data_IF_174864768926
#
_entry.id   IF_174864768926
#
_cell.length_a   1.000
_cell.length_b   1.000
_cell.length_c   1.000
_cell.angle_alpha   90.00
_cell.angle_beta   90.00
_cell.angle_gamma   90.00
#
_symmetry.space_group_name_H-M   'P 1'
#
loop_
_entity.id
_entity.type
_entity.pdbx_description
1 polymer ?
#
# COMPACT_ATOMS: atom_id res chain seq x y z
N UNK A 1 0.12 24.18 2.72
CA UNK A 1 -0.14 23.24 3.79
C UNK A 1 -1.41 22.73 4.50
N UNK A 2 -1.65 21.66 4.11
CA UNK A 2 -3.14 20.47 4.60
C UNK A 2 -2.75 21.36 6.66
N UNK A 3 -4.27 21.66 6.93
CA UNK A 3 -4.41 22.00 8.26
C UNK A 3 -4.31 20.24 8.76
N UNK A 4 -4.65 20.56 10.00
CA UNK A 4 -4.47 19.26 10.73
C UNK A 4 -6.11 18.23 10.72
N UNK A 5 -6.96 18.88 10.80
CA UNK A 5 -8.63 19.07 10.43
C UNK A 5 -8.41 18.33 8.96
N UNK A 6 -7.66 18.86 7.69
CA UNK A 6 -8.00 18.28 6.22
C UNK A 6 -7.44 17.25 6.51
N UNK A 7 -6.31 16.71 7.07
CA UNK A 7 -5.15 15.50 7.06
C UNK A 7 -5.96 14.52 7.52
N UNK A 8 -7.01 14.55 8.92
CA UNK A 8 -7.53 13.59 9.40
C UNK A 8 -8.77 13.20 8.47
N UNK A 9 -9.07 14.12 7.53
CA UNK A 9 -10.58 14.06 6.81
C UNK A 9 -9.90 13.13 5.80
N UNK A 10 -9.00 13.79 5.00
CA UNK A 10 -8.13 13.03 3.98
C UNK A 10 -7.93 11.47 3.95
N UNK A 11 -7.43 11.21 5.44
CA UNK A 11 -7.14 9.97 6.03
C UNK A 11 -8.13 9.33 5.69
N UNK A 12 -9.38 9.72 6.32
CA UNK A 12 -10.84 8.97 6.47
C UNK A 12 -11.01 8.23 5.37
N UNK A 13 -11.19 9.61 4.24
CA UNK A 13 -11.84 9.39 2.54
C UNK A 13 -10.79 8.23 1.58
N UNK A 14 -9.30 8.04 1.88
CA UNK A 14 -8.71 7.14 1.49
C UNK A 14 -8.95 6.14 2.38
N UNK A 15 -8.96 5.89 3.25
CA UNK A 15 -9.47 4.67 4.14
C UNK A 15 -11.10 4.33 3.65
N UNK A 16 -11.70 5.12 3.40
CA UNK A 16 -13.51 4.59 2.91
C UNK A 16 -13.14 3.93 1.14
N UNK A 17 -12.18 4.66 0.48
CA UNK A 17 -11.71 4.70 -0.81
C UNK A 17 -11.63 3.23 -1.33
N UNK A 18 -9.99 2.97 -0.37
CA UNK A 18 -9.53 1.62 -0.24
C UNK A 18 -10.86 0.55 0.11
N UNK A 19 -11.34 0.42 1.40
CA UNK A 19 -12.32 -0.59 1.69
C UNK A 19 -13.23 -0.81 0.53
N UNK A 20 -13.27 0.56 -0.11
CA UNK A 20 -14.57 0.25 -1.58
C UNK A 20 -14.01 -0.52 -2.81
N UNK A 21 -12.99 -0.34 -3.19
CA UNK A 21 -12.25 -0.49 -4.38
C UNK A 21 -11.95 -2.19 -3.79
N UNK A 22 -11.46 -2.30 -2.69
CA UNK A 22 -11.62 -4.20 -2.27
C UNK A 22 -12.75 -4.91 -2.35
N UNK A 23 -14.10 -3.95 -1.95
CA UNK A 23 -15.06 -4.63 -1.92
C UNK A 23 -15.55 -4.59 -3.65
N UNK A 24 -15.23 -3.62 -4.36
CA UNK A 24 -15.52 -3.80 -6.00
C UNK A 24 -15.26 -4.77 -6.59
N UNK A 25 -13.55 -4.93 -6.51
CA UNK A 25 -12.28 -5.82 -7.23
C UNK A 25 -12.92 -6.76 -6.78
N UNK A 26 -13.34 -7.43 -5.21
CA UNK A 26 -13.80 -8.31 -5.01
C UNK A 26 -15.37 -8.75 -5.71
N UNK A 27 -16.36 -8.12 -6.04
CA UNK A 27 -17.41 -8.29 -6.74
C UNK A 27 -16.78 -9.01 -8.36
N UNK A 28 -15.66 -7.63 -8.50
CA UNK A 28 -15.61 -8.25 -10.21
C UNK A 28 -14.29 -9.26 -10.46
N UNK A 29 -14.16 -10.17 -9.90
CA UNK A 29 -13.36 -11.11 -9.81
C UNK A 29 -14.74 -12.01 -9.69
N UNK A 30 -15.69 -12.56 -8.66
CA UNK A 30 -16.45 -12.95 -8.31
C UNK A 30 -17.52 -13.29 -9.94
N UNK A 31 -17.88 -12.04 -10.67
CA UNK A 31 -18.80 -11.87 -11.55
C UNK A 31 -17.72 -12.90 -13.01
N UNK A 32 -16.72 -11.97 -13.11
CA UNK A 32 -15.86 -12.15 -14.20
C UNK A 32 -15.23 -14.08 -13.67
N UNK A 33 -15.42 -14.80 -13.06
CA UNK A 33 -15.40 -16.06 -12.76
C UNK A 33 -16.38 -16.82 -13.59
N UNK A 34 -18.11 -16.41 -14.19
CA UNK A 34 -18.80 -16.92 -14.47
C UNK A 34 -18.50 -16.92 -16.00
N UNK A 35 -17.70 -16.05 -16.55
CA UNK A 35 -17.17 -16.19 -17.67
C UNK A 35 -16.26 -17.57 -18.58
N UNK A 36 -15.97 -17.99 -16.78
CA UNK A 36 -15.02 -18.90 -17.54
C UNK A 36 -16.22 -20.66 -17.90
N UNK A 37 -17.31 -20.17 -17.16
CA UNK A 37 -18.48 -21.58 -17.95
C UNK A 37 -18.85 -20.75 -18.85
N UNK A 38 -18.33 -20.04 -19.66
CA UNK A 38 -19.26 -19.40 -20.92
C UNK A 38 -20.77 -18.53 -20.29
N UNK A 39 -20.95 -18.07 -19.18
CA UNK A 39 -21.93 -17.65 -18.85
C UNK A 39 -21.88 -15.87 -18.75
N UNK A 40 -22.16 -15.14 -19.94
CA UNK A 40 -22.19 -13.88 -20.56
C UNK A 40 -23.30 -12.74 -19.53
N UNK A 41 -24.35 -13.10 -19.15
CA UNK A 41 -25.47 -12.80 -18.48
C UNK A 41 -25.12 -11.59 -18.37
N UNK A 42 -23.99 -11.42 -17.33
CA UNK A 42 -23.42 -9.84 -16.83
C UNK A 42 -22.32 -8.97 -16.99
N UNK A 43 -21.83 -9.45 -18.28
CA UNK A 43 -20.95 -8.89 -18.98
C UNK A 43 -21.40 -6.85 -18.51
N UNK A 44 -22.58 -6.37 -18.51
CA UNK A 44 -22.79 -4.93 -18.30
C UNK A 44 -22.20 -5.16 -17.07
N UNK A 45 -22.71 -5.83 -15.70
CA UNK A 45 -22.50 -5.58 -14.56
C UNK A 45 -20.98 -5.71 -14.18
N UNK A 46 -19.97 -6.67 -14.80
CA UNK A 46 -18.29 -6.23 -14.97
C UNK A 46 -17.81 -5.38 -15.57
N UNK A 47 -18.30 -4.70 -16.92
CA UNK A 47 -17.92 -3.43 -17.09
C UNK A 47 -17.90 -1.99 -16.43
N UNK A 48 -19.38 -2.25 -15.52
CA UNK A 48 -19.66 -1.29 -14.49
C UNK A 48 -18.20 -1.41 -13.52
N UNK A 49 -18.09 -2.26 -13.05
CA UNK A 49 -17.17 -2.54 -12.05
C UNK A 49 -15.61 -2.70 -12.07
N UNK A 50 -15.15 -3.11 -13.14
CA UNK A 50 -14.14 -2.60 -14.05
C UNK A 50 -14.21 -1.01 -13.99
N UNK A 51 -14.49 -0.28 -14.32
CA UNK A 51 -14.58 1.08 -14.18
C UNK A 51 -14.77 1.44 -12.84
N UNK A 52 -15.65 1.13 -12.34
CA UNK A 52 -15.82 1.43 -10.68
C UNK A 52 -14.33 1.58 -9.54
N UNK A 53 -13.49 0.04 -10.01
CA UNK A 53 -12.66 -0.31 -9.29
C UNK A 53 -11.61 0.91 -9.87
N UNK A 54 -11.21 1.09 -10.96
CA UNK A 54 -10.46 1.92 -11.93
C UNK A 54 -10.53 3.02 -11.38
N UNK A 55 -11.38 3.86 -11.42
CA UNK A 55 -12.05 5.42 -10.70
C UNK A 55 -11.81 5.06 -9.10
N UNK A 56 -11.59 3.91 -8.18
CA UNK A 56 -11.43 3.96 -6.94
C UNK A 56 -9.86 3.50 -6.31
N UNK A 57 -9.53 3.32 -7.53
CA UNK A 57 -7.96 2.81 -7.35
C UNK A 57 -7.31 4.13 -7.57
N UNK A 58 -7.53 5.09 -8.70
CA UNK A 58 -6.49 5.76 -9.14
C UNK A 58 -7.37 7.04 -8.24
N UNK A 59 -8.62 7.69 -7.15
CA UNK A 59 -8.64 8.21 -6.51
C UNK A 59 -8.10 7.85 -5.15
N UNK A 60 -8.08 6.21 -4.68
CA UNK A 60 -7.26 6.35 -3.51
C UNK A 60 -5.69 6.79 -3.72
N UNK A 61 -5.17 6.36 -4.57
CA UNK A 61 -3.42 6.26 -5.00
C UNK A 61 -3.11 7.79 -4.72
N UNK A 62 -4.35 8.91 -5.54
CA UNK A 62 -3.95 9.83 -5.83
C UNK A 62 -4.21 10.61 -4.15
N UNK A 63 -5.49 10.36 -3.23
CA UNK A 63 -5.19 10.43 -2.06
C UNK A 63 -3.73 10.32 -1.63
N UNK A 64 -3.62 9.04 -1.48
CA UNK A 64 -2.57 8.50 -0.69
C UNK A 64 -1.17 9.07 -1.08
N UNK A 65 -1.13 10.19 -2.78
CA UNK A 65 0.00 10.72 -2.87
C UNK A 65 0.32 11.98 -2.44
N UNK A 66 -1.06 12.51 -1.99
CA UNK A 66 -1.21 14.26 -1.62
C UNK A 66 -0.88 14.06 -0.62
N UNK A 67 -1.11 12.99 -0.09
CA UNK A 67 -0.79 12.60 2.08
C UNK A 67 0.76 12.88 2.47
N UNK A 68 1.22 11.93 1.02
CA UNK A 68 2.67 11.49 1.58
C UNK A 68 3.73 12.64 1.59
N UNK A 69 3.92 13.81 0.68
CA UNK A 69 4.72 14.43 0.77
C UNK A 69 4.74 15.42 2.15
N UNK A 70 3.66 15.73 2.84
CA UNK A 70 3.28 15.54 4.19
C UNK A 70 4.39 14.85 4.51
N UNK A 71 3.89 14.06 4.88
CA UNK A 71 4.67 12.53 5.62
C UNK A 71 6.46 12.78 5.63
N UNK A 72 6.05 12.31 4.29
CA UNK A 72 8.07 12.26 3.61
C UNK A 72 9.00 13.72 4.75
N UNK A 73 8.48 14.84 4.69
CA UNK A 73 8.63 16.01 5.00
C UNK A 73 8.89 16.05 6.53
N UNK A 74 8.17 15.58 7.47
CA UNK A 74 7.57 15.44 8.49
C UNK A 74 8.61 14.48 9.24
N UNK A 75 9.15 13.56 8.89
CA UNK A 75 9.84 12.53 9.01
C UNK A 75 11.41 12.41 8.91
N UNK A 76 11.53 13.42 7.42
CA UNK A 76 12.80 13.50 6.93
C UNK A 76 13.09 14.67 8.01
N UNK A 77 12.37 15.90 8.30
CA UNK A 77 12.96 16.75 9.66
C UNK A 77 12.83 16.03 10.67
N UNK A 78 11.98 15.57 11.03
CA UNK A 78 11.94 14.70 12.78
C UNK A 78 13.62 14.06 12.24
N UNK A 79 13.65 13.07 11.73
CA UNK A 79 15.03 12.38 11.15
C UNK A 79 16.48 13.59 11.37
N UNK A 80 16.03 14.59 10.43
CA UNK A 80 17.00 15.18 10.02
C UNK A 80 17.80 16.30 11.90
N UNK A 81 17.03 16.96 11.84
CA UNK A 81 16.80 17.89 13.67
C UNK A 81 17.24 16.66 14.67
N UNK A 82 16.85 15.67 14.90
CA UNK A 82 17.05 14.80 15.67
C UNK A 82 18.70 13.97 15.42
N UNK A 83 19.26 13.96 14.28
CA UNK A 83 19.99 13.24 13.67
C UNK A 83 21.58 13.22 14.78
N UNK A 84 21.75 14.42 15.10
CA UNK A 84 22.84 14.84 16.61
C UNK A 84 22.37 14.20 17.51
N UNK A 85 20.79 14.04 18.24
CA UNK A 85 20.39 13.96 19.44
C UNK A 85 20.67 12.55 19.24
N UNK A 86 20.22 12.06 18.15
CA UNK A 86 20.43 10.03 18.24
C UNK A 86 21.61 9.90 18.48
N UNK A 87 22.19 10.30 17.60
CA UNK A 87 24.27 10.08 17.75
C UNK A 87 24.98 10.41 19.33
N UNK A 88 24.49 11.06 19.50
CA UNK A 88 24.61 12.00 21.07
C UNK A 88 24.43 11.10 21.97
N UNK A 89 22.75 10.87 22.00
CA UNK A 89 21.97 9.63 22.77
C UNK A 89 22.89 8.03 23.09
N UNK A 90 23.39 7.35 22.08
CA UNK A 90 24.11 6.48 21.05
C UNK A 90 25.01 6.26 21.80
N UNK A 91 26.42 7.48 21.21
CA UNK A 91 27.45 7.61 22.14
C UNK A 91 27.50 7.63 23.30
N UNK A 92 26.45 8.43 24.43
CA UNK A 92 26.15 8.22 25.87
C UNK A 92 25.88 6.69 26.56
N UNK A 93 24.80 6.22 25.28
CA UNK A 93 24.38 4.30 25.94
C UNK A 93 25.61 3.67 25.54
N UNK A 94 26.35 3.86 24.61
CA UNK A 94 27.84 2.90 24.53
C UNK A 94 28.70 3.41 25.59
N UNK A 95 29.18 4.27 25.76
CA UNK A 95 29.68 4.65 26.70
C UNK A 95 29.59 4.08 28.48
N UNK A 96 28.02 3.82 28.49
CA UNK A 96 27.41 3.50 29.91
C UNK A 96 27.78 1.75 29.41
N UNK A 97 27.22 1.07 28.42
CA UNK A 97 27.08 -0.33 28.54
C UNK A 97 29.29 -0.21 28.57
N UNK A 98 30.06 0.28 27.53
CA UNK A 98 31.56 0.09 27.94
C UNK A 98 31.44 0.02 29.29
N UNK A 99 31.17 0.77 30.15
CA UNK A 99 31.43 0.67 31.84
C UNK A 99 31.06 -0.20 32.52
N UNK A 100 29.71 -0.81 31.97
CA UNK A 100 29.17 -2.33 32.47
C UNK A 100 29.90 -3.27 32.05
N UNK A 101 30.04 -3.50 30.97
CA UNK A 101 31.20 -4.61 30.33
C UNK A 101 32.68 -4.35 31.17
N UNK A 102 33.40 -3.43 31.21
CA UNK A 102 34.42 -3.18 31.81
C UNK A 102 34.10 -3.71 33.52
N UNK A 103 33.17 -3.60 33.98
CA UNK A 103 32.83 -3.65 35.62
C UNK A 103 32.77 -5.34 35.79
N UNK A 104 31.67 -5.73 34.84
CA UNK A 104 31.53 -7.10 34.94
C UNK A 104 32.37 -8.31 34.33
N UNK A 105 32.93 -7.98 33.32
CA UNK A 105 33.66 -8.87 32.55
C UNK A 105 32.99 -9.45 31.48
N UNK A 106 31.47 -9.23 31.73
CA UNK A 106 30.42 -9.53 30.77
C UNK A 106 30.91 -9.55 29.32
N UNK A 107 30.66 -10.46 28.13
CA UNK A 107 30.95 -10.07 26.38
C UNK A 107 29.78 -8.52 26.29
N UNK A 108 30.43 -8.51 25.42
CA UNK A 108 29.16 -6.53 24.73
C UNK A 108 28.17 -7.07 24.37
N UNK A 109 26.66 -6.66 24.68
CA UNK A 109 25.92 -7.41 24.07
C UNK A 109 25.35 -5.94 23.48
N UNK A 110 25.82 -6.06 21.99
CA UNK A 110 25.07 -5.02 21.05
C UNK A 110 23.78 -5.27 20.12
N UNK A 111 23.09 -4.53 21.20
CA UNK A 111 21.32 -4.04 20.44
C UNK A 111 21.88 -2.52 20.50
N UNK A 112 21.97 -1.53 20.04
CA UNK A 112 21.34 -0.18 20.34
C UNK A 112 20.06 -0.28 19.78
N UNK A 113 19.22 -0.05 20.61
CA UNK A 113 17.25 -0.11 20.82
C UNK A 113 17.01 1.05 19.68
N UNK A 114 18.19 2.30 19.17
CA UNK A 114 17.85 3.19 18.39
C UNK A 114 18.51 2.62 16.94
N UNK A 115 19.32 1.88 16.51
CA UNK A 115 19.62 1.18 15.44
C UNK A 115 18.46 0.32 14.99
N UNK A 116 17.83 0.14 15.80
CA UNK A 116 16.33 -1.06 16.04
C UNK A 116 15.31 0.01 15.13
N UNK A 117 15.18 0.99 16.05
CA UNK A 117 14.28 1.81 15.20
C UNK A 117 14.50 2.69 14.06
N UNK A 118 15.79 2.84 13.61
CA UNK A 118 16.10 3.57 12.19
C UNK A 118 15.61 2.29 11.32
N UNK A 119 16.64 1.22 11.72
CA UNK A 119 16.50 0.03 10.77
C UNK A 119 14.73 -0.12 10.17
N UNK A 120 13.65 -0.24 11.27
CA UNK A 120 12.32 -0.12 10.85
C UNK A 120 11.68 0.72 10.50
N UNK A 121 12.48 2.39 10.56
CA UNK A 121 11.11 2.99 9.65
C UNK A 121 12.49 3.35 8.04
N UNK A 122 13.41 2.55 8.28
CA UNK A 122 14.06 2.66 7.03
C UNK A 122 13.40 1.20 6.07
N UNK A 123 12.93 0.46 6.88
CA UNK A 123 12.19 -0.48 6.42
C UNK A 123 11.11 -0.33 6.00
N UNK A 124 10.42 0.81 6.56
CA UNK A 124 8.99 1.46 6.28
C UNK A 124 8.54 2.01 5.13
N UNK A 125 9.89 2.75 5.01
CA UNK A 125 9.96 3.28 3.61
C UNK A 125 10.10 2.70 2.35
N UNK A 126 11.09 2.18 2.28
CA UNK A 126 11.30 0.59 1.02
C UNK A 126 9.85 -0.16 1.19
N UNK A 127 8.87 -0.09 2.56
CA UNK A 127 7.28 -1.23 2.31
C UNK A 127 6.65 -0.16 1.49
N UNK A 128 6.41 1.28 1.87
CA UNK A 128 5.93 2.25 1.22
C UNK A 128 6.04 2.14 -0.54
N UNK A 129 7.41 1.93 -0.80
CA UNK A 129 7.82 2.21 -2.58
C UNK A 129 7.45 1.33 -3.16
N UNK A 130 7.69 0.39 -2.65
CA UNK A 130 7.40 -1.04 -3.11
C UNK A 130 5.76 -1.16 -3.69
N UNK A 131 4.54 -0.23 -2.38
CA UNK A 131 3.85 -0.43 -2.79
C UNK A 131 3.33 0.38 -3.69
N UNK A 132 3.74 1.54 -3.62
CA UNK A 132 3.35 2.27 -5.13
C UNK A 132 3.71 2.10 -6.05
N UNK A 133 4.81 1.12 -6.33
CA UNK A 133 5.10 0.97 -7.85
C UNK A 133 3.83 -0.25 -8.03
N UNK A 134 3.39 -0.97 -6.93
CA UNK A 134 2.44 -2.16 -7.08
C UNK A 134 0.88 -1.94 -7.13
N UNK A 135 0.68 -0.41 -6.63
CA UNK A 135 -0.49 0.04 -6.93
C UNK A 135 -0.85 0.62 -8.58
N UNK A 136 0.48 1.27 -8.73
CA UNK A 136 0.85 1.87 -10.48
C UNK A 136 0.48 0.80 -11.51
N UNK A 137 1.43 -0.79 -11.00
CA UNK A 137 0.98 -1.64 -12.11
C UNK A 137 -0.69 -1.85 -11.63
N UNK A 138 -0.98 -2.23 -10.13
CA UNK A 138 -2.70 -2.16 -10.33
C UNK A 138 -3.48 -1.22 -11.55
N UNK A 139 -3.84 -0.13 -11.22
CA UNK A 139 -4.09 0.69 -12.15
C UNK A 139 -3.60 0.79 -13.76
N UNK A 140 -2.52 0.17 -14.76
CA UNK A 140 -2.39 -0.01 -15.52
C UNK A 140 -3.02 -1.15 -16.01
N UNK A 141 -3.05 -2.22 -14.98
CA UNK A 141 -3.75 -3.49 -15.59
C UNK A 141 -5.19 -3.54 -15.46
N UNK A 142 -5.76 -2.82 -14.51
CA UNK A 142 -7.18 -2.02 -14.19
C UNK A 142 -7.63 -1.16 -15.57
N UNK A 143 -6.99 -0.62 -16.30
CA UNK A 143 -7.06 0.23 -17.02
C UNK A 143 -6.80 -0.80 -18.65
N UNK A 144 -6.40 -1.76 -18.33
CA UNK A 144 -5.93 -2.57 -19.40
C UNK A 144 -6.93 -3.75 -19.39
N UNK A 145 -8.13 -3.73 -18.13
CA UNK A 145 -9.09 -4.20 -17.91
C UNK A 145 -10.60 -3.81 -19.09
N UNK A 146 -10.16 -2.49 -18.25
CA UNK A 146 -11.24 -1.77 -19.07
C UNK A 146 -11.18 -1.83 -20.30
N UNK A 147 -10.05 -1.48 -21.41
CA UNK A 147 -10.24 -1.29 -22.62
C UNK A 147 -10.45 -2.63 -23.24
N UNK A 148 -9.61 -3.74 -22.45
CA UNK A 148 -10.44 -5.29 -23.42
C UNK A 148 -11.60 -5.69 -23.13
N UNK A 149 -12.35 -4.78 -21.87
CA UNK A 149 -13.67 -5.31 -21.69
C UNK A 149 -14.48 -4.16 -23.11
N UNK A 150 -14.28 -2.76 -22.58
CA UNK A 150 -14.96 -2.30 -23.77
C UNK A 150 -14.88 -2.58 -25.77
N UNK A 151 -14.07 -3.24 -25.72
CA UNK A 151 -13.84 -3.56 -27.06
C UNK A 151 -13.80 -5.18 -27.63
N UNK A 152 -14.02 -5.71 -26.30
CA UNK A 152 -14.53 -7.53 -26.27
C UNK A 152 -15.77 -7.87 -26.80
N UNK A 153 -16.00 -8.75 -28.15
CA UNK A 153 -17.26 -9.53 -27.42
C UNK A 153 -16.83 -10.90 -27.18
N UNK A 154 -17.80 -11.37 -26.92
CA UNK A 154 -17.57 -12.38 -25.99
C UNK A 154 -18.27 -13.81 -26.91
N UNK A 155 -19.32 -13.51 -27.85
CA UNK A 155 -19.91 -14.36 -28.97
C UNK A 155 -18.93 -14.61 -30.02
N UNK A 156 -18.11 -13.73 -29.99
CA UNK A 156 -16.81 -13.87 -31.54
C UNK A 156 -15.82 -14.58 -31.03
N UNK A 157 -15.20 -14.18 -29.56
CA UNK A 157 -14.11 -14.39 -29.23
C UNK A 157 -14.26 -14.76 -27.75
N UNK A 158 -14.12 -16.68 -27.45
CA UNK A 158 -13.54 -16.90 -26.30
C UNK A 158 -12.77 -17.46 -25.70
N UNK A 159 -11.61 -17.29 -26.55
CA UNK A 159 -10.25 -17.25 -26.44
C UNK A 159 -9.66 -16.26 -25.33
N UNK A 160 -10.58 -15.42 -25.74
CA UNK A 160 -10.20 -14.14 -23.97
C UNK A 160 -10.42 -14.05 -23.00
N UNK A 161 -11.65 -15.07 -22.52
CA UNK A 161 -12.00 -15.34 -21.46
C UNK A 161 -11.10 -15.59 -20.20
N UNK A 162 -9.91 -17.03 -20.15
CA UNK A 162 -8.79 -15.99 -19.17
C UNK A 162 -8.23 -15.20 -18.99
N UNK A 163 -7.74 -14.43 -20.35
CA UNK A 163 -7.45 -13.59 -20.45
C UNK A 163 -7.93 -12.38 -19.29
N UNK A 164 -9.17 -11.90 -19.84
CA UNK A 164 -10.31 -10.77 -18.51
C UNK A 164 -10.44 -11.53 -16.85
N UNK A 165 -10.15 -12.71 -17.39
CA UNK A 165 -10.47 -13.40 -15.69
C UNK A 165 -9.28 -13.43 -14.71
N UNK A 166 -7.97 -13.53 -15.50
CA UNK A 166 -6.54 -13.65 -15.15
C UNK A 166 -6.59 -11.86 -14.67
N UNK A 167 -6.66 -10.95 -15.52
CA UNK A 167 -6.54 -9.76 -15.37
C UNK A 167 -7.10 -9.35 -13.88
N UNK A 168 -8.87 -9.54 -14.36
CA UNK A 168 -9.53 -8.90 -12.84
C UNK A 168 -9.02 -9.86 -11.26
N UNK A 169 -8.10 -10.92 -11.58
CA UNK A 169 -7.80 -11.51 -10.58
C UNK A 169 -6.32 -10.67 -10.08
N UNK A 170 -5.29 -10.01 -11.08
CA UNK A 170 -4.37 -9.37 -10.59
C UNK A 170 -4.59 -8.15 -10.27
N UNK A 171 -5.86 -7.24 -10.61
CA UNK A 171 -6.26 -5.99 -10.43
C UNK A 171 -6.60 -6.10 -8.81
N UNK A 172 -7.77 -7.49 -8.60
CA UNK A 172 -8.04 -7.66 -7.30
C UNK A 172 -6.85 -7.87 -5.91
N UNK A 173 -5.98 -8.47 -6.75
CA UNK A 173 -4.28 -9.24 -5.81
C UNK A 173 -3.88 -7.74 -5.14
N UNK A 174 -3.56 -7.02 -6.56
CA UNK A 174 -2.73 -5.75 -6.05
C UNK A 174 -3.38 -4.51 -5.39
N UNK A 175 -5.34 -4.52 -5.13
CA UNK A 175 -5.86 -3.84 -4.65
C UNK A 175 -5.69 -4.56 -2.91
N UNK A 176 -5.89 -5.66 -2.61
CA UNK A 176 -6.19 -6.62 -1.69
C UNK A 176 -4.57 -6.34 -0.55
N UNK A 177 -3.30 -6.24 -1.63
CA UNK A 177 -2.03 -6.08 -1.00
C UNK A 177 -2.20 -4.70 -0.09
N UNK A 178 -2.56 -3.80 -1.57
CA UNK A 178 -2.00 -2.31 -0.55
C UNK A 178 -3.12 -2.11 0.35
N UNK A 179 -4.07 -2.86 0.42
CA UNK A 179 -5.04 -2.53 1.79
C UNK A 179 -4.47 -3.35 3.61
N UNK A 180 -4.05 -4.56 2.55
CA UNK A 180 -2.99 -5.44 3.85
C UNK A 180 -2.49 -4.63 4.62
N UNK A 181 -1.52 -4.30 3.57
CA UNK A 181 -0.17 -3.19 3.63
C UNK A 181 -0.74 -1.52 4.50
N UNK A 182 -1.93 -1.65 4.00
CA UNK A 182 -1.79 -0.18 4.75
C UNK A 182 -2.95 -0.58 5.86
N UNK A 183 -3.41 -1.77 6.34
CA UNK A 183 -3.69 -1.99 7.90
C UNK A 183 -2.70 -2.43 8.31
N UNK A 184 -1.48 -2.93 8.14
CA UNK A 184 -0.39 -3.04 8.55
C UNK A 184 0.40 -2.24 9.40
N UNK A 185 0.51 -1.13 7.99
CA UNK A 185 1.60 0.20 8.65
C UNK A 185 0.26 0.84 9.87
N UNK A 186 -0.98 0.75 10.09
CA UNK A 186 -1.81 1.62 10.68
C UNK A 186 -1.82 0.77 11.98
N UNK A 187 -2.12 -0.34 12.36
CA UNK A 187 -1.91 -1.65 13.63
C UNK A 187 -0.13 -1.02 14.11
N UNK A 188 0.92 -1.30 13.51
CA UNK A 188 2.32 -0.84 13.69
C UNK A 188 2.38 0.52 14.34
N UNK A 189 1.85 1.47 14.01
CA UNK A 189 1.51 2.67 14.43
C UNK A 189 0.73 2.52 15.68
N UNK A 190 -0.20 2.51 16.43
CA UNK A 190 -1.09 2.17 17.07
C UNK A 190 -0.71 1.71 18.55
N UNK A 191 0.66 0.99 18.65
CA UNK A 191 1.30 0.24 19.31
C UNK A 191 2.52 1.07 19.62
#
# INVERSE_FOLDING_TARGET
MLTEAAARWMLVLHTALGVAAVGAATHLVLWSRDFLRGVFGRLRAVRRFAWIVLVLQSLAFVAGNVMYPTYRIEVRAAYLENREEIVASEAAHQRQLDRITTREGAPPVQLSATGELVRRAAAAVGWFDVKEHWVALGILASLGLVLVLAFWDPRASREIVPVVFGLSVVVAATIWLAAVIGVLTASWRAV
#
